data_IF_838358177310
#
_entry.id   IF_838358177310
#
_cell.length_a   1.000
_cell.length_b   1.000
_cell.length_c   1.000
_cell.angle_alpha   90.00
_cell.angle_beta   90.00
_cell.angle_gamma   90.00
#
_symmetry.space_group_name_H-M   'P 1'
#
loop_
_entity.id
_entity.type
_entity.pdbx_description
1 polymer ?
#
# COMPACT_ATOMS: atom_id res chain seq x y z
N UNK A 1 4.89 26.36 -2.80
CA UNK A 1 3.85 26.55 -3.44
C UNK A 1 3.27 25.49 -3.87
N UNK A 2 4.18 24.00 -4.39
CA UNK A 2 4.19 23.01 -5.00
C UNK A 2 2.75 22.26 -3.32
N UNK A 3 3.61 22.27 -2.54
CA UNK A 3 3.04 22.01 -1.32
C UNK A 3 1.71 22.33 -1.45
N UNK A 4 1.27 23.02 -0.84
CA UNK A 4 -0.12 24.33 -1.31
C UNK A 4 -1.14 23.66 -2.25
N UNK A 5 -0.67 23.74 -3.15
CA UNK A 5 -1.45 23.56 -4.43
C UNK A 5 -1.55 22.06 -4.61
N UNK A 6 -0.67 20.71 -4.46
CA UNK A 6 -1.21 19.68 -3.92
C UNK A 6 -1.70 18.82 -2.98
N UNK A 7 -1.84 20.30 -1.63
CA UNK A 7 -2.19 19.36 -0.63
C UNK A 7 -1.57 18.57 0.30
N UNK A 8 0.29 18.54 -0.02
CA UNK A 8 1.17 17.82 0.66
C UNK A 8 1.75 18.50 1.84
N UNK A 9 2.14 18.08 2.86
CA UNK A 9 3.26 18.12 4.01
C UNK A 9 4.50 18.62 3.26
N UNK A 10 5.50 19.28 3.66
CA UNK A 10 6.89 19.74 2.89
C UNK A 10 7.47 18.32 2.97
N UNK A 11 7.55 17.73 4.07
CA UNK A 11 8.42 16.31 4.50
C UNK A 11 7.38 15.51 3.21
N UNK A 12 6.62 15.53 3.32
CA UNK A 12 5.82 14.52 2.40
C UNK A 12 6.17 14.63 0.77
N UNK A 13 6.34 15.34 0.65
CA UNK A 13 6.75 16.29 -1.23
C UNK A 13 8.25 16.30 -0.88
N UNK A 14 8.88 15.89 0.04
CA UNK A 14 10.95 15.69 -0.05
C UNK A 14 10.58 14.13 0.08
N UNK A 15 9.50 13.12 0.72
CA UNK A 15 9.49 12.31 0.26
C UNK A 15 9.72 11.73 -1.17
N UNK A 16 8.61 12.12 -2.01
CA UNK A 16 8.24 11.84 -3.43
C UNK A 16 9.31 12.14 -3.86
N UNK A 17 10.15 13.61 -3.98
CA UNK A 17 11.07 14.22 -5.00
C UNK A 17 12.26 13.40 -4.59
N UNK A 18 12.79 13.17 -3.31
CA UNK A 18 13.78 12.23 -3.28
C UNK A 18 13.60 10.58 -3.67
N UNK A 19 13.01 10.11 -3.81
CA UNK A 19 12.34 8.59 -4.18
C UNK A 19 12.76 7.61 -2.69
N UNK A 20 11.92 8.02 -1.62
CA UNK A 20 11.42 7.38 -0.42
C UNK A 20 10.15 6.97 -0.39
N UNK A 21 9.22 7.61 -0.92
CA UNK A 21 8.07 6.86 -0.91
C UNK A 21 7.66 7.33 -2.59
N UNK A 22 6.63 5.87 -2.61
CA UNK A 22 5.43 6.32 -4.28
C UNK A 22 4.28 7.26 -3.86
N UNK A 23 4.03 8.36 -4.42
CA UNK A 23 2.90 8.97 -4.22
C UNK A 23 1.59 8.09 -5.67
N UNK A 24 0.60 8.19 -5.02
CA UNK A 24 -0.72 7.52 -5.45
C UNK A 24 -1.01 8.84 -7.01
N UNK A 25 -0.81 8.75 -7.96
CA UNK A 25 -1.71 9.90 -9.09
C UNK A 25 -2.24 9.87 -9.60
N UNK A 26 -3.14 8.92 -9.94
CA UNK A 26 -4.65 8.68 -9.89
C UNK A 26 -5.25 7.13 -9.81
N UNK A 27 -6.30 8.02 -9.19
CA UNK A 27 -7.11 6.17 -8.82
C UNK A 27 -8.36 5.91 -9.63
N UNK A 28 -8.62 5.29 -10.86
CA UNK A 28 -10.52 5.17 -10.91
C UNK A 28 -11.80 4.72 -10.12
N UNK A 29 -11.67 5.42 -9.51
CA UNK A 29 -12.57 5.43 -8.36
C UNK A 29 -14.47 4.94 -8.85
N UNK A 30 -14.27 4.99 -9.96
CA UNK A 30 -15.44 4.50 -10.73
C UNK A 30 -15.31 3.06 -11.08
N UNK A 31 -14.36 2.33 -11.85
CA UNK A 31 -14.20 1.47 -11.93
C UNK A 31 -14.24 0.35 -10.58
N UNK A 32 -13.39 1.00 -9.86
CA UNK A 32 -12.73 0.25 -8.57
C UNK A 32 -13.79 -0.17 -7.92
N UNK A 33 -15.00 1.01 -7.67
CA UNK A 33 -16.41 0.94 -7.03
C UNK A 33 -17.52 -0.02 -7.47
N UNK A 34 -17.24 -0.02 -8.88
CA UNK A 34 -18.24 -1.05 -9.89
C UNK A 34 -18.01 -2.43 -9.75
N UNK A 35 -16.43 -2.72 -9.90
CA UNK A 35 -15.91 -3.85 -9.45
C UNK A 35 -15.86 -4.42 -8.48
N UNK A 36 -15.73 -3.53 -6.98
CA UNK A 36 -15.48 -3.92 -5.73
C UNK A 36 -16.33 -5.47 -5.29
N UNK A 37 -17.49 -6.01 -5.50
CA UNK A 37 -17.71 -6.62 -5.17
C UNK A 37 -17.09 -8.08 -5.43
N UNK A 38 -16.91 -7.98 -6.89
CA UNK A 38 -16.14 -9.07 -7.06
C UNK A 38 -14.55 -9.19 -7.15
N UNK A 39 -13.98 -8.10 -6.76
CA UNK A 39 -12.35 -8.00 -5.91
C UNK A 39 -12.97 -8.18 -4.42
N UNK A 40 -13.66 -8.32 -3.72
CA UNK A 40 -13.74 -8.74 -2.31
C UNK A 40 -14.00 -10.07 -2.62
N UNK A 41 -14.98 -10.57 -3.62
CA UNK A 41 -15.06 -12.36 -3.47
C UNK A 41 -13.54 -12.94 -4.27
N UNK A 42 -13.18 -11.90 -5.25
CA UNK A 42 -11.93 -12.69 -5.18
C UNK A 42 -10.53 -12.58 -3.90
N UNK A 43 -11.23 -11.68 -2.99
CA UNK A 43 -10.03 -11.79 -2.07
C UNK A 43 -10.23 -12.54 -1.10
N UNK A 44 -11.53 -13.06 -0.66
CA UNK A 44 -11.94 -13.69 0.20
C UNK A 44 -11.53 -15.14 0.01
N UNK A 45 -11.62 -15.75 -1.65
CA UNK A 45 -11.29 -16.82 -2.57
C UNK A 45 -10.02 -17.19 -1.68
N UNK A 46 -9.05 -16.26 -2.38
CA UNK A 46 -7.18 -16.49 -2.12
C UNK A 46 -7.22 -16.61 -0.84
N UNK A 47 -8.18 -16.04 0.24
CA UNK A 47 -7.21 -15.64 1.37
C UNK A 47 -8.01 -17.56 2.14
N UNK A 48 -9.12 -17.88 1.53
CA UNK A 48 -9.79 -18.96 1.69
C UNK A 48 -9.01 -20.22 1.33
N UNK A 49 -8.16 -20.03 0.11
CA UNK A 49 -7.32 -21.05 -0.30
C UNK A 49 -6.28 -21.13 0.62
N UNK A 50 -5.54 -19.92 0.96
CA UNK A 50 -4.04 -19.97 2.13
C UNK A 50 -4.26 -20.67 2.99
N UNK A 51 -5.94 -19.92 3.63
CA UNK A 51 -6.08 -20.82 5.10
C UNK A 51 -6.27 -22.42 4.91
N UNK A 52 -6.68 -22.66 3.80
CA UNK A 52 -7.23 -24.26 3.51
C UNK A 52 -5.72 -25.14 3.42
N UNK A 53 -5.09 -24.47 2.61
CA UNK A 53 -3.74 -25.25 2.26
C UNK A 53 -2.98 -25.26 3.61
N UNK A 54 -2.94 -23.91 4.88
CA UNK A 54 -2.23 -24.04 5.73
C UNK A 54 -2.00 -25.41 6.31
N UNK A 55 -3.68 -25.62 6.82
CA UNK A 55 -5.00 -26.62 7.42
C UNK A 55 -4.38 -27.64 6.89
N UNK A 56 -4.40 -27.77 5.46
CA UNK A 56 -4.03 -28.76 5.38
C UNK A 56 -2.56 -29.70 5.40
N UNK A 57 -1.64 -28.89 5.27
CA UNK A 57 0.09 -28.61 5.32
C UNK A 57 0.26 -29.52 6.87
N UNK A 58 -0.71 -28.67 7.91
CA UNK A 58 -0.58 -29.17 9.17
C UNK A 58 -1.49 -30.49 9.26
N UNK A 59 -2.03 -30.54 8.58
CA UNK A 59 -2.68 -31.99 8.96
C UNK A 59 -1.62 -33.20 8.44
N UNK A 60 -1.42 -33.08 7.16
CA UNK A 60 -0.50 -33.82 6.68
C UNK A 60 0.73 -34.50 7.71
N UNK A 61 1.29 -33.34 8.12
CA UNK A 61 2.58 -33.63 9.35
C UNK A 61 1.98 -34.51 10.16
N UNK A 62 0.92 -33.73 10.53
CA UNK A 62 0.23 -34.86 12.14
C UNK A 62 0.16 -35.80 11.40
N UNK A 63 -0.51 -36.42 10.48
CA UNK A 63 -0.84 -37.77 9.86
C UNK A 63 0.37 -38.51 10.22
N UNK A 64 1.71 -37.91 9.17
CA UNK A 64 2.82 -38.86 9.23
C UNK A 64 3.46 -39.38 10.65
N UNK A 65 3.20 -37.83 11.48
CA UNK A 65 3.78 -38.45 12.86
C UNK A 65 3.00 -39.42 13.49
N UNK A 66 1.78 -39.51 13.46
CA UNK A 66 0.91 -40.62 14.14
C UNK A 66 1.37 -42.13 13.47
N UNK A 67 1.26 -41.98 12.00
CA UNK A 67 1.62 -42.86 11.24
C UNK A 67 3.00 -43.21 11.97
N UNK A 68 4.23 -42.37 12.29
CA UNK A 68 5.61 -42.93 12.50
C UNK A 68 5.44 -43.51 13.91
N UNK A 69 4.62 -42.90 14.83
CA UNK A 69 4.40 -43.34 16.28
C UNK A 69 4.16 -44.76 16.59
N UNK A 70 2.81 -44.89 15.58
CA UNK A 70 2.00 -46.07 15.77
C UNK A 70 2.96 -47.50 15.16
N UNK A 71 4.23 -46.79 14.36
CA UNK A 71 5.03 -47.63 13.71
C UNK A 71 6.01 -48.39 15.18
N UNK A 72 6.32 -47.39 15.59
CA UNK A 72 7.14 -47.38 16.59
C UNK A 72 6.78 -48.07 18.44
N UNK A 73 5.53 -48.01 18.21
CA UNK A 73 4.86 -48.78 19.20
C UNK A 73 4.64 -49.93 19.07
N UNK A 74 4.31 -50.38 17.85
CA UNK A 74 3.58 -51.64 17.14
C UNK A 74 5.43 -52.67 17.09
N UNK A 75 6.49 -51.68 17.06
CA UNK A 75 7.80 -52.91 17.15
C UNK A 75 8.20 -52.55 18.59
N UNK A 76 7.52 -52.60 19.49
CA UNK A 76 8.01 -52.92 20.91
C UNK A 76 9.47 -52.21 21.48
N UNK A 77 8.91 -52.26 22.68
CA UNK A 77 10.02 -51.26 23.69
C UNK A 77 9.45 -50.05 23.79
N UNK A 78 10.10 -49.50 24.88
CA UNK A 78 10.03 -47.83 25.34
C UNK A 78 11.09 -47.04 24.64
N UNK A 79 10.11 -46.78 24.00
CA UNK A 79 11.06 -45.58 22.71
C UNK A 79 10.76 -43.99 23.40
N UNK A 80 10.79 -43.92 24.67
CA UNK A 80 9.99 -42.62 25.04
C UNK A 80 10.78 -41.16 24.72
N UNK A 81 11.96 -41.01 24.43
CA UNK A 81 13.06 -40.07 23.84
C UNK A 81 12.85 -39.84 22.50
N UNK A 82 12.76 -41.11 21.81
CA UNK A 82 12.59 -41.28 20.60
C UNK A 82 10.71 -40.59 20.04
N UNK A 83 10.19 -41.25 20.54
CA UNK A 83 8.98 -40.75 20.43
C UNK A 83 8.47 -38.86 20.79
N UNK A 84 9.38 -38.85 21.89
CA UNK A 84 9.33 -37.27 22.39
C UNK A 84 9.88 -36.44 21.34
N UNK A 85 11.26 -37.01 20.64
CA UNK A 85 11.80 -36.01 19.88
C UNK A 85 11.12 -36.06 18.30
N UNK A 86 10.15 -36.77 17.74
CA UNK A 86 9.31 -37.14 16.90
C UNK A 86 8.36 -35.82 17.09
N UNK A 87 7.62 -35.88 17.83
CA UNK A 87 7.02 -34.89 18.27
C UNK A 87 7.22 -33.72 18.57
N UNK A 88 8.10 -33.07 18.94
CA UNK A 88 9.16 -31.60 19.09
C UNK A 88 9.38 -31.50 17.99
N UNK A 89 10.00 -32.43 16.61
CA UNK A 89 10.13 -31.82 15.14
C UNK A 89 8.67 -31.74 15.06
N UNK A 90 7.88 -32.38 15.05
CA UNK A 90 6.00 -32.44 14.45
C UNK A 90 5.99 -30.95 14.57
N UNK A 91 5.71 -30.73 15.70
CA UNK A 91 5.32 -29.46 16.51
C UNK A 91 6.19 -27.94 15.76
N UNK A 92 7.39 -28.34 15.77
CA UNK A 92 8.42 -27.22 15.10
C UNK A 92 7.88 -26.67 13.26
N UNK A 93 7.81 -28.06 12.59
CA UNK A 93 7.42 -27.89 11.70
C UNK A 93 5.74 -27.81 11.09
N UNK A 94 4.54 -27.62 12.24
CA UNK A 94 3.48 -27.37 11.83
C UNK A 94 3.40 -25.69 12.58
N UNK A 95 4.14 -25.50 13.58
CA UNK A 95 4.77 -24.12 13.77
C UNK A 95 5.17 -23.29 12.47
N UNK A 96 6.11 -23.91 12.20
CA UNK A 96 6.87 -22.77 10.57
C UNK A 96 5.93 -23.04 9.69
N UNK A 97 4.88 -24.17 9.44
CA UNK A 97 3.75 -23.48 8.38
C UNK A 97 2.81 -22.77 8.50
N UNK A 98 2.12 -22.50 9.65
CA UNK A 98 1.32 -22.03 10.36
C UNK A 98 2.14 -20.39 10.10
N UNK A 99 2.79 -20.10 10.77
CA UNK A 99 4.41 -18.84 10.54
C UNK A 99 4.07 -18.62 9.45
N UNK A 100 4.41 -19.32 8.42
CA UNK A 100 4.59 -18.74 7.33
C UNK A 100 3.16 -18.46 6.30
N UNK A 101 2.03 -18.96 6.29
CA UNK A 101 0.94 -19.31 6.02
C UNK A 101 0.28 -17.64 6.43
N UNK A 102 0.34 -17.61 7.68
CA UNK A 102 -0.03 -16.44 8.54
C UNK A 102 0.89 -14.91 8.12
N UNK A 103 1.93 -15.22 7.97
CA UNK A 103 2.29 -13.69 7.10
C UNK A 103 1.59 -13.87 5.67
N UNK A 104 1.69 -14.72 4.55
CA UNK A 104 1.58 -14.78 3.49
C UNK A 104 -0.32 -14.18 3.93
N UNK A 105 -1.26 -14.64 4.96
CA UNK A 105 -2.32 -13.94 4.89
C UNK A 105 -2.59 -12.44 4.94
N UNK A 106 -1.33 -12.25 6.36
CA UNK A 106 -1.23 -10.73 6.31
C UNK A 106 -0.83 -9.92 5.52
N UNK A 107 -0.13 -10.23 4.96
CA UNK A 107 0.23 -9.59 3.33
C UNK A 107 -0.91 -9.30 2.47
N UNK A 108 -1.23 -10.32 2.27
CA UNK A 108 -2.81 -10.48 1.43
C UNK A 108 -4.07 -9.68 1.88
N UNK A 109 -4.04 -9.18 2.70
CA UNK A 109 -5.15 -8.50 3.77
C UNK A 109 -4.36 -7.15 3.96
N UNK A 110 -3.67 -6.69 4.01
CA UNK A 110 -2.93 -5.49 3.76
C UNK A 110 -2.66 -4.88 2.36
N UNK A 111 -2.45 -5.54 1.86
CA UNK A 111 -2.91 -5.39 0.13
C UNK A 111 -3.68 -4.80 -0.28
N UNK A 112 -4.91 -5.31 0.09
CA UNK A 112 -6.08 -5.58 -0.12
C UNK A 112 -6.70 -4.44 0.60
N UNK A 113 -6.45 -3.98 2.19
CA UNK A 113 -7.53 -2.99 2.54
C UNK A 113 -6.65 -1.63 2.44
N UNK A 114 -4.99 -1.82 1.88
CA UNK A 114 -4.44 -0.49 1.80
C UNK A 114 -4.79 -0.10 0.46
N UNK A 115 -4.79 -1.12 -1.08
CA UNK A 115 -5.94 -1.02 -2.57
C UNK A 115 -7.63 -0.44 -2.00
N UNK A 116 -8.03 -1.02 -1.15
CA UNK A 116 -10.10 -0.45 -0.90
C UNK A 116 -9.87 0.59 -0.16
N UNK A 117 -8.70 1.06 0.40
CA UNK A 117 -8.99 3.10 0.71
C UNK A 117 -7.77 3.60 -0.04
N UNK A 118 -7.23 3.46 -0.88
CA UNK A 118 -6.35 4.08 -1.71
C UNK A 118 -7.11 5.70 -2.27
N UNK A 119 -6.27 6.37 -2.05
CA UNK A 119 -6.80 8.03 -2.68
C UNK A 119 -5.55 8.49 -3.06
N UNK A 120 -5.93 9.56 -4.39
CA UNK A 120 -4.91 10.39 -5.08
C UNK A 120 -4.10 10.88 -3.75
N UNK A 121 -3.06 11.06 -4.01
CA UNK A 121 -1.62 11.45 -3.32
C UNK A 121 -1.61 11.01 -2.11
N UNK A 122 -1.97 10.05 -1.58
CA UNK A 122 -1.66 8.89 -1.00
C UNK A 122 0.24 8.72 -0.85
N UNK A 123 1.23 8.41 -0.19
CA UNK A 123 2.08 7.88 0.27
C UNK A 123 2.36 6.81 0.12
N UNK A 124 3.39 5.60 -0.32
CA UNK A 124 3.51 4.72 0.44
C UNK A 124 4.73 4.29 0.00
N UNK A 125 5.50 4.54 1.51
CA UNK A 125 6.98 4.07 1.72
C UNK A 125 7.60 2.80 1.73
N UNK A 126 6.60 1.62 1.57
CA UNK A 126 6.93 0.44 1.46
C UNK A 126 6.85 -0.27 -0.01
N UNK A 127 8.04 -0.75 -0.49
CA UNK A 127 8.09 -0.64 -1.93
C UNK A 127 7.78 -2.00 -1.95
N UNK A 128 7.69 -3.29 -1.35
CA UNK A 128 6.99 -4.39 -1.57
C UNK A 128 5.68 -4.33 -1.33
N UNK A 129 5.30 -3.81 -0.53
CA UNK A 129 3.28 -3.63 -0.69
C UNK A 129 3.23 -2.81 -1.66
N UNK A 130 3.76 -1.55 -2.23
CA UNK A 130 3.23 -0.91 -3.38
C UNK A 130 3.71 -2.17 -4.36
N UNK A 131 4.27 -2.84 -4.86
CA UNK A 131 4.45 -3.93 -6.14
C UNK A 131 3.33 -4.72 -5.55
N UNK A 132 3.31 -5.02 -4.73
CA UNK A 132 1.79 -6.08 -4.91
C UNK A 132 0.38 -5.40 -4.66
N UNK A 133 0.19 -4.49 -4.77
CA UNK A 133 -0.60 -3.35 -5.13
C UNK A 133 -0.61 -3.20 -6.49
N UNK A 134 0.16 -3.38 -7.16
CA UNK A 134 0.37 -2.94 -8.69
C UNK A 134 0.33 -3.69 -9.53
N UNK A 135 0.52 -5.14 -8.90
CA UNK A 135 0.49 -6.64 -9.63
C UNK A 135 -0.74 -6.98 -9.76
N UNK A 136 -1.55 -6.62 -8.42
CA UNK A 136 -2.86 -7.54 -8.06
C UNK A 136 -4.08 -5.97 -8.92
N UNK A 137 -3.71 -4.77 -8.60
CA UNK A 137 -4.93 -3.88 -8.72
C UNK A 137 -4.50 -2.61 -9.89
N UNK A 138 -3.00 -2.79 -10.27
CA UNK A 138 -2.91 -1.70 -10.89
C UNK A 138 -3.55 -1.21 -12.47
N UNK A 139 -4.84 -2.32 -13.04
CA UNK A 139 -5.75 -1.11 -13.56
C UNK A 139 -6.63 -0.49 -13.20
N UNK A 140 -6.57 -0.09 -11.44
CA UNK A 140 -7.33 0.40 -10.88
C UNK A 140 -6.70 2.08 -10.61
N UNK A 141 -5.29 2.29 -10.43
CA UNK A 141 -4.78 2.80 -10.09
C UNK A 141 -3.35 3.02 -10.43
N UNK A 142 -2.40 4.69 -10.70
CA UNK A 142 -1.22 4.81 -11.35
C UNK A 142 -0.57 5.45 -9.91
N UNK A 143 0.80 5.09 -9.65
CA UNK A 143 1.97 5.57 -8.86
C UNK A 143 3.24 6.29 -9.59
N UNK A 144 4.12 6.96 -8.65
CA UNK A 144 4.86 7.06 -9.19
C UNK A 144 5.65 7.54 -8.37
N UNK A 145 7.46 7.77 -8.32
CA UNK A 145 8.24 8.50 -7.76
C UNK A 145 8.88 9.82 -8.50
N UNK A 146 9.75 10.53 -7.77
CA UNK A 146 10.72 11.72 -7.63
C UNK A 146 9.42 12.73 -8.29
N UNK A 147 9.83 13.63 -9.39
CA UNK A 147 9.34 14.27 -10.00
C UNK A 147 8.56 14.31 -11.15
N UNK A 148 8.32 12.84 -11.71
CA UNK A 148 7.37 12.52 -12.40
C UNK A 148 6.50 12.13 -11.75
N UNK A 149 6.08 11.89 -10.59
CA UNK A 149 4.77 11.63 -9.56
C UNK A 149 4.18 13.09 -9.65
N UNK A 150 5.19 14.33 -9.35
CA UNK A 150 4.50 15.49 -9.29
C UNK A 150 4.11 15.70 -10.67
N UNK A 151 4.83 15.29 -11.39
CA UNK A 151 4.17 15.76 -12.75
C UNK A 151 3.26 15.35 -13.34
N UNK A 152 2.89 13.60 -13.13
CA UNK A 152 1.28 13.57 -13.44
C UNK A 152 0.00 13.76 -12.42
N UNK A 153 0.95 14.29 -11.32
CA UNK A 153 -0.41 14.61 -10.18
C UNK A 153 -0.82 15.97 -10.95
N UNK A 154 -0.38 16.86 -11.50
CA UNK A 154 -0.38 18.05 -11.73
C UNK A 154 -1.13 17.74 -13.24
N UNK A 155 -0.75 17.39 -13.83
CA UNK A 155 -1.73 16.73 -15.35
C UNK A 155 -2.97 16.72 -15.64
N UNK A 156 -3.15 15.78 -14.43
CA UNK A 156 -4.61 15.23 -14.29
C UNK A 156 -5.40 16.78 -13.27
N UNK A 157 -4.60 17.68 -12.75
CA UNK A 157 -5.30 18.21 -11.67
C UNK A 157 -6.10 19.45 -12.46
N UNK A 158 -7.19 19.59 -11.45
CA UNK A 158 -8.40 20.85 -12.19
C UNK A 158 -8.09 21.60 -11.02
N UNK A 159 -7.25 22.77 -11.40
CA UNK A 159 -7.70 24.08 -10.85
C UNK A 159 -8.84 25.00 -10.47
N UNK A 160 -9.54 25.00 -11.21
CA UNK A 160 -11.07 25.47 -11.33
C UNK A 160 -12.00 24.41 -10.29
N UNK A 161 -12.03 23.77 -9.92
CA UNK A 161 -12.39 22.21 -9.58
C UNK A 161 -12.17 22.46 -7.98
N UNK A 162 -10.42 22.68 -7.43
CA UNK A 162 -9.87 23.11 -6.45
C UNK A 162 -10.12 23.97 -5.51
N UNK A 163 -10.64 24.94 -6.49
CA UNK A 163 -10.68 26.22 -6.03
C UNK A 163 -12.49 26.00 -5.57
N UNK A 164 -12.79 25.58 -6.63
CA UNK A 164 -14.61 25.27 -5.82
C UNK A 164 -14.86 24.69 -4.58
N UNK A 165 -14.10 23.84 -4.54
CA UNK A 165 -13.76 23.03 -3.16
C UNK A 165 -13.59 23.32 -1.81
N UNK A 166 -12.27 24.45 -2.39
CA UNK A 166 -11.65 25.13 -1.24
C UNK A 166 -12.60 26.22 -1.18
N UNK A 167 -13.31 27.27 -1.73
CA UNK A 167 -14.03 27.97 -1.05
C UNK A 167 -15.45 27.40 -0.26
N UNK A 168 -15.93 26.19 -0.45
CA UNK A 168 -16.86 25.33 0.18
C UNK A 168 -16.21 25.22 1.71
N UNK A 169 -14.76 24.59 1.62
CA UNK A 169 -14.34 24.78 3.17
C UNK A 169 -14.17 25.87 3.86
N UNK A 170 -14.41 26.79 3.07
CA UNK A 170 -13.69 28.31 3.63
C UNK A 170 -15.46 28.74 4.70
N UNK A 171 -16.28 28.20 3.46
CA UNK A 171 -17.29 29.28 4.42
C UNK A 171 -17.73 27.95 4.86
N UNK A 172 -17.39 26.57 5.25
CA UNK A 172 -17.95 25.24 6.37
C UNK A 172 -17.17 25.22 7.40
N UNK A 173 -16.11 25.19 7.28
CA UNK A 173 -14.62 25.20 8.06
C UNK A 173 -14.36 26.08 9.30
N UNK A 174 -13.61 25.33 10.46
CA UNK A 174 -13.22 26.30 11.35
C UNK A 174 -11.87 25.91 11.47
N UNK A 175 -11.25 27.35 12.07
CA UNK A 175 -9.80 26.79 12.82
C UNK A 175 -9.09 26.53 12.08
N UNK A 176 -8.11 25.54 12.28
CA UNK A 176 -6.67 25.45 11.28
C UNK A 176 -6.99 24.60 10.21
N UNK A 177 -8.14 24.34 9.72
CA UNK A 177 -8.54 23.85 8.38
C UNK A 177 -9.10 24.81 7.19
N UNK A 178 -9.56 26.22 7.99
CA UNK A 178 -10.00 26.76 7.47
C UNK A 178 -8.88 27.75 6.86
N UNK A 179 -8.22 27.79 7.85
CA UNK A 179 -7.07 28.62 7.75
C UNK A 179 -5.94 28.29 6.22
N UNK A 180 -5.60 26.70 6.54
CA UNK A 180 -4.98 26.21 5.45
C UNK A 180 -5.80 26.11 4.41
N UNK A 181 -7.24 26.25 3.73
CA UNK A 181 -7.85 26.35 2.90
C UNK A 181 -7.91 27.69 2.08
N UNK A 182 -7.62 28.81 3.09
CA UNK A 182 -7.13 30.07 2.60
C UNK A 182 -5.99 29.84 1.73
N UNK A 183 -5.28 29.60 2.45
CA UNK A 183 -3.50 30.13 1.71
C UNK A 183 -3.73 28.77 0.58
N UNK A 184 -4.22 27.47 0.25
CA UNK A 184 -4.14 27.18 -0.60
C UNK A 184 -4.87 27.89 -2.29
N UNK A 185 -5.91 28.18 -1.72
CA UNK A 185 -6.85 29.10 -2.66
C UNK A 185 -6.32 30.10 -2.85
N UNK A 186 -5.35 30.73 -2.27
CA UNK A 186 -4.10 32.15 -2.75
C UNK A 186 -3.34 31.12 -3.66
N UNK A 187 -3.24 30.20 -3.69
CA UNK A 187 -1.86 29.47 -4.72
C UNK A 187 -2.66 28.98 -6.05
N UNK A 188 -3.61 28.40 -5.60
CA UNK A 188 -4.55 28.28 -6.55
C UNK A 188 -5.19 29.39 -7.52
N UNK A 189 -5.33 30.52 -7.48
CA UNK A 189 -5.88 31.45 -8.03
C UNK A 189 -4.90 32.15 -8.44
N UNK A 190 -3.35 32.26 -7.72
CA UNK A 190 -2.29 32.67 -8.59
C UNK A 190 -2.47 32.06 -9.89
N UNK A 191 -2.19 30.55 -10.24
CA UNK A 191 -1.75 29.50 -11.64
C UNK A 191 -3.00 30.18 -11.96
N UNK A 192 -4.03 30.15 -11.69
CA UNK A 192 -5.52 30.60 -12.54
C UNK A 192 -5.83 32.00 -13.26
N UNK A 193 -4.77 32.64 -12.86
CA UNK A 193 -5.21 34.60 -13.21
C UNK A 193 -3.56 34.65 -14.08
N UNK A 194 -2.69 33.81 -13.69
CA UNK A 194 -1.60 34.51 -14.34
C UNK A 194 -1.36 33.49 -15.78
N UNK A 195 -2.29 32.96 -16.01
CA UNK A 195 -1.90 31.87 -16.65
C UNK A 195 -0.78 30.69 -16.67
N UNK A 196 -0.48 30.84 -16.06
CA UNK A 196 1.36 29.82 -15.78
C UNK A 196 1.15 28.47 -15.53
N UNK A 197 1.20 27.44 -16.27
CA UNK A 197 1.32 25.60 -15.89
C UNK A 197 2.15 25.61 -14.54
N UNK A 198 1.04 24.83 -13.85
CA UNK A 198 2.39 24.46 -12.52
C UNK A 198 2.99 23.45 -13.14
N UNK A 199 2.78 22.75 -14.06
CA UNK A 199 3.77 22.18 -14.76
C UNK A 199 5.19 22.47 -15.00
N UNK A 200 5.24 23.74 -15.23
CA UNK A 200 6.36 24.60 -15.74
C UNK A 200 7.42 24.28 -14.02
N UNK A 201 7.18 24.78 -12.86
CA UNK A 201 7.00 24.43 -11.33
C UNK A 201 8.15 22.78 -11.21
N UNK A 202 7.69 21.96 -11.62
CA UNK A 202 8.84 20.53 -12.03
C UNK A 202 9.44 20.73 -12.87
N UNK A 203 9.83 21.34 -14.28
CA UNK A 203 10.66 21.41 -14.75
C UNK A 203 12.04 22.48 -14.13
N UNK A 204 11.40 23.45 -13.18
CA UNK A 204 12.34 24.33 -12.94
C UNK A 204 12.35 23.67 -11.47
N UNK A 205 12.39 22.55 -10.88
CA UNK A 205 12.44 21.76 -9.67
C UNK A 205 13.53 21.24 -9.54
N UNK A 206 13.42 20.68 -11.27
CA UNK A 206 14.19 19.17 -11.07
C UNK A 206 15.31 19.50 -11.44
N UNK A 207 16.00 20.68 -12.04
CA UNK A 207 17.52 20.98 -12.05
C UNK A 207 17.97 21.39 -11.16
N UNK A 208 17.19 22.05 -9.91
CA UNK A 208 17.95 22.67 -8.90
C UNK A 208 18.20 22.00 -7.98
N UNK A 209 18.03 20.60 -7.81
CA UNK A 209 18.60 19.08 -6.77
C UNK A 209 19.42 18.34 -7.63
N UNK A 210 20.34 18.74 -8.01
CA UNK A 210 21.50 17.69 -8.80
C UNK A 210 21.68 16.56 -8.07
N UNK A 211 21.54 15.32 -8.05
CA UNK A 211 21.93 14.14 -7.58
C UNK A 211 23.04 13.81 -6.60
N UNK A 212 23.98 14.68 -6.93
CA UNK A 212 25.52 14.74 -6.28
C UNK A 212 25.13 15.27 -5.24
N UNK A 213 24.55 16.42 -4.40
CA UNK A 213 23.67 16.80 -3.26
C UNK A 213 23.46 16.24 -2.11
N UNK A 214 22.68 15.03 -2.42
CA UNK A 214 21.53 13.52 -2.04
C UNK A 214 23.28 12.90 -1.11
N UNK A 215 24.69 12.76 -1.80
CA UNK A 215 25.64 12.07 -0.91
C UNK A 215 26.89 12.96 -0.46
N UNK A 216 25.87 13.96 0.05
CA UNK A 216 26.64 15.23 1.12
C UNK A 216 25.70 14.64 2.69
#
# INVERSE_FOLDING_TARGET
RLGYLLDLAPKDLEKVIYFAAYMITSVDEEARHEDLPNLQAAHDREKRELESQRDADIAAISREVEQELARIEAEGGKKTAEKRKLRDNAERQMASVRKRADREIEHLEKVWDRFKNLKVADLEGDEALYRSMIDKYGLYFEGAMGAEAIKKRLETFDLEAEAEALKEVIQTGKGQKKTRALKRLKVVNAFLTTNNSPLGMVLDVVPVIPPELHLL
#
